data_IF_357115998376
#
_entry.id   IF_357115998376
#
_cell.length_a   1.000
_cell.length_b   1.000
_cell.length_c   1.000
_cell.angle_alpha   90.00
_cell.angle_beta   90.00
_cell.angle_gamma   90.00
#
_symmetry.space_group_name_H-M   'P 1'
#
loop_
_entity.id
_entity.type
_entity.pdbx_description
1 polymer ?
#
# COMPACT_ATOMS: atom_id res chain seq x y z
N UNK A 1 -6.62 29.47 1.89
CA UNK A 1 -6.34 29.58 3.63
C UNK A 1 -6.04 27.51 3.66
N UNK A 2 -6.42 26.85 2.80
CA UNK A 2 -6.53 25.16 2.77
C UNK A 2 -5.43 25.29 1.78
N UNK A 3 -4.98 25.65 0.75
CA UNK A 3 -4.17 25.66 -0.35
C UNK A 3 -2.60 25.33 0.50
N UNK A 4 -2.10 25.67 1.29
CA UNK A 4 -1.35 26.29 2.31
C UNK A 4 -1.14 24.73 2.70
N UNK A 5 -2.10 23.18 2.60
CA UNK A 5 -1.85 22.34 3.83
C UNK A 5 -1.58 21.55 2.54
N UNK A 6 -1.55 21.84 1.11
CA UNK A 6 -0.96 20.77 0.23
C UNK A 6 -0.14 20.74 -0.50
N UNK A 7 0.88 19.77 -0.94
CA UNK A 7 1.75 20.13 -1.89
C UNK A 7 1.35 21.29 -3.10
N UNK A 8 2.26 22.03 -3.75
CA UNK A 8 1.88 22.77 -4.96
C UNK A 8 1.50 21.86 -6.00
N UNK A 9 1.74 20.77 -6.19
CA UNK A 9 1.78 19.49 -7.65
C UNK A 9 0.19 18.91 -7.44
N UNK A 10 -0.97 19.27 -6.00
CA UNK A 10 -1.70 18.87 -5.54
C UNK A 10 -3.34 19.78 -5.85
N UNK A 11 -4.08 19.41 -6.65
CA UNK A 11 -4.87 20.13 -6.51
C UNK A 11 -5.96 19.95 -5.13
N UNK A 12 -6.79 21.16 -4.95
CA UNK A 12 -7.13 21.05 -3.79
C UNK A 12 -8.28 19.84 -3.36
N UNK A 13 -9.22 19.93 -4.46
CA UNK A 13 -9.81 18.94 -4.50
C UNK A 13 -9.48 17.91 -4.40
N UNK A 14 -8.26 17.08 -5.23
CA UNK A 14 -7.39 15.98 -4.85
C UNK A 14 -7.26 15.36 -3.35
N UNK A 15 -6.57 16.63 -3.18
CA UNK A 15 -6.10 16.46 -1.13
C UNK A 15 -7.03 16.12 -0.48
N UNK A 16 -8.94 16.40 -0.54
CA UNK A 16 -9.75 16.67 0.33
C UNK A 16 -10.34 15.17 -0.42
N UNK A 17 -10.41 14.78 -1.63
CA UNK A 17 -10.67 13.29 -1.88
C UNK A 17 -9.60 12.09 -1.49
N UNK A 18 -8.24 12.53 -1.25
CA UNK A 18 -7.20 11.41 -0.99
C UNK A 18 -7.89 11.38 0.57
N UNK A 19 -8.13 12.31 1.35
CA UNK A 19 -8.15 12.45 3.30
C UNK A 19 -9.68 11.73 3.27
N UNK A 20 -10.65 12.02 2.67
CA UNK A 20 -11.89 11.35 2.46
C UNK A 20 -11.55 9.45 2.48
N UNK A 21 -11.03 9.52 1.22
CA UNK A 21 -10.74 7.61 0.89
C UNK A 21 -9.91 7.13 2.03
N UNK A 22 -8.54 7.59 2.67
CA UNK A 22 -7.81 7.44 3.59
C UNK A 22 -8.69 6.72 4.67
N UNK A 23 -10.48 7.44 4.82
CA UNK A 23 -11.44 6.91 6.13
C UNK A 23 -11.69 5.43 5.77
N UNK A 24 -11.94 5.83 4.45
CA UNK A 24 -12.65 4.35 3.40
C UNK A 24 -12.29 2.99 3.25
N UNK A 25 -10.63 3.36 2.51
CA UNK A 25 -9.59 2.59 2.20
C UNK A 25 -9.50 1.63 3.90
N UNK A 26 -9.06 2.53 4.94
CA UNK A 26 -8.94 2.16 6.24
C UNK A 26 -10.15 1.11 6.80
N UNK A 27 -10.92 1.67 6.90
CA UNK A 27 -12.69 0.47 7.03
C UNK A 27 -12.34 -0.44 6.29
N UNK A 28 -12.14 -0.35 4.86
CA UNK A 28 -12.52 -1.52 4.20
C UNK A 28 -11.49 -2.40 4.95
N UNK A 29 -10.02 -1.99 5.18
CA UNK A 29 -8.67 -3.00 5.61
C UNK A 29 -8.97 -3.93 7.01
N UNK A 30 -9.69 -2.45 7.61
CA UNK A 30 -10.18 -3.62 9.45
C UNK A 30 -11.13 -4.45 8.80
N UNK A 31 -12.56 -4.50 7.83
CA UNK A 31 -13.34 -5.14 7.87
C UNK A 31 -13.00 -7.00 6.75
N UNK A 32 -12.36 -6.53 6.09
CA UNK A 32 -12.32 -7.52 5.02
C UNK A 32 -10.64 -7.78 4.96
N UNK A 33 -9.71 -7.52 6.03
CA UNK A 33 -8.22 -7.75 6.68
C UNK A 33 -7.62 -7.48 5.37
N UNK A 34 -7.45 -7.17 4.21
CA UNK A 34 -6.50 -6.79 2.97
C UNK A 34 -7.55 -5.90 2.05
N UNK A 35 -7.06 -5.58 1.08
CA UNK A 35 -7.25 -4.44 -0.21
C UNK A 35 -7.32 -3.29 0.16
N UNK A 36 -7.36 -2.80 1.31
CA UNK A 36 -7.78 -1.34 1.27
C UNK A 36 -6.18 -0.65 1.06
N UNK A 37 -5.15 -0.71 1.62
CA UNK A 37 -4.26 -0.60 0.89
C UNK A 37 -3.76 -0.54 -0.60
N UNK A 38 -4.39 -1.32 -1.41
CA UNK A 38 -4.24 -0.97 -2.83
C UNK A 38 -5.00 -0.07 -3.15
N UNK A 39 -6.09 0.06 -2.46
CA UNK A 39 -7.45 1.43 -2.91
C UNK A 39 -6.69 2.65 -2.69
N UNK A 40 -5.88 2.69 -1.76
CA UNK A 40 -4.86 3.75 -1.15
C UNK A 40 -4.21 3.80 -2.15
N UNK A 41 -3.30 3.40 -2.65
CA UNK A 41 -2.43 3.25 -3.17
C UNK A 41 -2.70 4.01 -5.22
N UNK A 42 -4.01 3.52 -5.35
CA UNK A 42 -4.24 3.55 -6.85
C UNK A 42 -5.15 4.86 -6.25
N UNK A 43 -5.87 5.50 -5.15
CA UNK A 43 -6.01 6.76 -5.28
C UNK A 43 -5.28 8.13 -5.06
N UNK A 44 -4.25 7.44 -4.51
CA UNK A 44 -2.45 8.67 -4.29
C UNK A 44 -2.23 8.48 -5.75
N UNK A 45 -2.03 6.96 -6.69
CA UNK A 45 -1.46 7.50 -7.93
C UNK A 45 -2.50 7.96 -9.20
N UNK A 46 -3.56 8.09 -8.18
CA UNK A 46 -4.87 9.03 -9.74
C UNK A 46 -4.46 11.02 -9.30
N UNK A 47 -3.54 11.20 -7.93
CA UNK A 47 -4.09 12.38 -7.90
C UNK A 47 -2.29 13.13 -7.85
N UNK A 48 -1.87 12.13 -7.06
CA UNK A 48 -0.06 12.53 -7.40
C UNK A 48 0.80 12.27 -7.90
N UNK A 49 1.44 13.11 -8.00
CA UNK A 49 2.65 13.19 -9.37
C UNK A 49 3.31 11.46 -8.91
N UNK A 50 3.86 10.79 -10.19
CA UNK A 50 4.26 9.65 -10.20
C UNK A 50 5.38 8.97 -8.91
N UNK A 51 6.15 9.62 -9.00
CA UNK A 51 7.59 9.63 -8.07
C UNK A 51 6.89 9.86 -6.34
N UNK A 52 5.76 10.89 -6.36
CA UNK A 52 5.77 10.42 -4.67
C UNK A 52 4.05 9.76 -4.33
N UNK A 53 3.66 8.91 -5.45
CA UNK A 53 2.72 7.76 -5.13
C UNK A 53 3.64 7.19 -4.30
N UNK A 54 3.71 6.16 -4.40
CA UNK A 54 5.35 5.17 -3.66
C UNK A 54 5.71 5.50 -2.06
N UNK A 55 6.17 6.51 -1.93
CA UNK A 55 6.77 7.03 -0.63
C UNK A 55 5.19 7.91 0.45
N UNK A 56 4.83 8.55 -0.72
CA UNK A 56 3.27 9.29 0.38
C UNK A 56 2.39 7.45 1.02
N UNK A 57 2.19 6.65 0.04
CA UNK A 57 1.84 5.47 0.20
C UNK A 57 2.45 4.97 1.21
N UNK A 58 3.87 4.77 1.26
CA UNK A 58 4.17 4.11 2.24
C UNK A 58 4.22 4.94 3.85
N UNK A 59 3.96 6.14 4.27
CA UNK A 59 3.91 6.82 5.64
C UNK A 59 2.18 6.74 6.00
N UNK A 60 1.19 7.18 5.02
CA UNK A 60 0.20 6.79 5.23
C UNK A 60 -0.48 5.30 5.89
N UNK A 61 0.04 4.21 4.91
CA UNK A 61 0.26 2.53 5.34
C UNK A 61 0.77 2.67 6.30
N UNK A 62 1.98 2.92 6.78
CA UNK A 62 2.21 2.88 8.11
C UNK A 62 1.87 3.16 9.42
N UNK A 63 0.94 4.22 9.59
CA UNK A 63 -0.02 4.64 10.31
C UNK A 63 -0.97 3.71 10.30
N UNK A 64 -1.96 2.95 9.00
CA UNK A 64 -2.51 2.38 9.23
C UNK A 64 -2.45 1.16 9.48
N UNK A 65 -1.45 0.06 9.41
CA UNK A 65 -0.70 -0.75 9.83
C UNK A 65 -0.15 -1.07 11.41
N UNK A 66 0.43 -0.25 11.59
CA UNK A 66 0.71 -0.13 12.67
C UNK A 66 -0.27 -0.07 14.13
N UNK A 67 -1.18 0.72 13.72
CA UNK A 67 -2.69 0.35 15.02
C UNK A 67 -2.73 -1.06 15.14
N UNK A 68 -2.77 -1.61 14.06
CA UNK A 68 -3.25 -3.00 14.02
C UNK A 68 -2.29 -4.23 14.61
N UNK A 69 -0.55 -3.69 14.45
CA UNK A 69 0.37 -4.86 14.33
C UNK A 69 0.80 -4.44 16.17
N UNK A 70 0.24 -3.09 17.15
CA UNK A 70 0.41 -3.05 18.18
C UNK A 70 -0.91 -4.14 19.13
N UNK A 71 -2.41 -3.88 18.62
CA UNK A 71 -3.08 -4.00 18.82
C UNK A 71 -3.13 -5.34 19.09
N UNK A 72 -2.56 -6.13 18.31
CA UNK A 72 -2.52 -7.56 18.38
C UNK A 72 -1.22 -8.22 18.21
N UNK A 73 -0.45 -7.13 19.13
CA UNK A 73 0.77 -8.02 18.91
C UNK A 73 1.38 -8.95 19.70
N UNK A 74 0.43 -9.79 20.52
CA UNK A 74 0.06 -10.49 21.70
C UNK A 74 0.53 -12.08 20.52
N UNK A 75 -0.44 -11.83 19.09
CA UNK A 75 -0.73 -13.19 18.30
C UNK A 75 0.57 -12.91 16.64
N UNK A 76 1.76 -12.15 17.41
CA UNK A 76 2.71 -12.34 16.36
C UNK A 76 3.69 -13.35 16.18
N UNK A 77 3.50 -14.00 14.90
CA UNK A 77 4.55 -15.12 14.68
C UNK A 77 6.07 -14.46 14.73
N UNK A 78 6.68 -14.15 16.14
CA UNK A 78 7.99 -13.38 16.00
C UNK A 78 8.83 -13.83 15.35
N UNK A 79 9.11 -15.98 15.08
CA UNK A 79 9.68 -16.39 14.40
C UNK A 79 9.97 -15.62 12.59
N UNK A 80 8.57 -15.81 12.08
CA UNK A 80 8.27 -14.65 11.12
C UNK A 80 8.87 -14.14 10.59
N UNK A 81 8.68 -13.10 11.61
CA UNK A 81 8.87 -11.47 11.87
C UNK A 81 10.23 -10.98 11.81
N UNK A 82 11.12 -11.85 12.67
CA UNK A 82 11.95 -12.41 12.37
C UNK A 82 12.55 -12.23 11.20
N UNK A 83 12.78 -13.54 10.70
CA UNK A 83 13.21 -13.88 9.24
C UNK A 83 12.89 -12.44 8.26
N UNK A 84 11.51 -12.24 7.99
CA UNK A 84 11.38 -10.92 7.33
C UNK A 84 12.08 -9.74 7.43
N UNK A 85 12.24 -9.32 8.26
CA UNK A 85 13.15 -8.18 8.95
C UNK A 85 14.14 -8.30 7.97
N UNK A 86 15.02 -9.32 8.49
CA UNK A 86 16.30 -9.41 7.28
C UNK A 86 15.58 -9.34 5.34
N UNK A 87 15.22 -9.94 5.32
CA UNK A 87 14.38 -9.90 3.90
C UNK A 87 14.45 -8.62 3.17
N UNK A 88 13.42 -7.98 4.24
CA UNK A 88 12.75 -6.45 3.96
C UNK A 88 14.02 -5.57 3.46
N UNK A 89 14.87 -5.75 4.44
CA UNK A 89 16.58 -4.41 4.67
C UNK A 89 16.78 -5.16 3.08
N UNK A 90 17.30 -5.89 2.84
CA UNK A 90 18.33 -6.10 1.32
C UNK A 90 17.25 -5.90 0.40
N UNK A 91 15.58 -6.32 0.70
CA UNK A 91 15.20 -6.52 -0.72
C UNK A 91 15.01 -4.49 -0.32
N UNK A 92 14.70 -3.81 -0.22
CA UNK A 92 14.55 -2.78 -0.05
C UNK A 92 15.98 -2.21 -0.09
N UNK A 93 17.19 -2.40 -0.36
CA UNK A 93 18.38 -2.03 -0.56
C UNK A 93 18.80 -2.41 -2.16
N UNK A 94 18.25 -3.96 -2.21
CA UNK A 94 18.81 -3.73 -3.67
C UNK A 94 17.63 -3.35 -4.63
N UNK A 95 16.31 -2.90 -3.89
CA UNK A 95 15.59 -1.97 -5.06
C UNK A 95 15.62 -0.61 -5.19
N UNK A 96 16.41 0.05 -4.02
CA UNK A 96 16.69 1.43 -4.15
C UNK A 96 18.00 1.51 -4.90
N UNK A 97 19.02 0.71 -5.67
CA UNK A 97 19.97 1.42 -6.23
C UNK A 97 19.11 0.78 -7.56
N UNK A 98 17.82 -0.06 -8.17
CA UNK A 98 17.04 0.71 -9.35
C UNK A 98 16.72 1.01 -9.62
N UNK A 99 15.61 1.34 -8.77
CA UNK A 99 14.37 2.68 -8.82
C UNK A 99 14.82 3.28 -9.68
N UNK A 100 15.88 3.91 -8.93
CA UNK A 100 16.33 5.64 -9.51
C UNK A 100 17.25 5.44 -11.22
N UNK A 101 17.27 4.45 -11.57
CA UNK A 101 17.29 4.18 -12.98
C UNK A 101 16.16 3.83 -13.61
N UNK A 102 15.08 3.81 -12.85
CA UNK A 102 13.95 3.51 -14.30
C UNK A 102 13.45 4.42 -14.10
N UNK A 103 12.80 4.69 -15.62
CA UNK A 103 12.31 6.29 -16.09
C UNK A 103 10.89 5.99 -15.38
N UNK A 104 10.54 7.21 -15.24
CA UNK A 104 9.13 7.30 -14.65
C UNK A 104 7.67 6.91 -15.81
N UNK A 105 7.75 6.79 -16.56
CA UNK A 105 7.01 6.77 -17.83
C UNK A 105 6.78 4.83 -17.45
N UNK A 106 8.12 4.12 -17.51
CA UNK A 106 8.41 2.69 -17.14
C UNK A 106 7.49 2.36 -15.44
N UNK A 107 8.16 3.28 -14.10
CA UNK A 107 7.66 2.86 -13.13
C UNK A 107 5.84 3.43 -12.58
N UNK A 108 5.21 3.87 -13.57
CA UNK A 108 3.73 4.46 -13.90
C UNK A 108 2.86 2.85 -14.84
N UNK A 109 3.52 2.49 -15.72
CA UNK A 109 3.63 1.15 -16.47
C UNK A 109 3.41 0.20 -15.68
N UNK A 110 4.17 0.24 -14.74
CA UNK A 110 4.60 -1.10 -13.80
C UNK A 110 3.41 -0.75 -12.93
N UNK A 111 3.25 0.24 -12.15
CA UNK A 111 2.36 0.56 -11.33
C UNK A 111 0.71 0.46 -11.70
N UNK A 112 0.77 0.58 -12.93
CA UNK A 112 -0.60 0.34 -13.58
C UNK A 112 -0.71 -1.10 -13.94
N UNK A 113 0.38 -2.05 -14.23
CA UNK A 113 0.19 -3.63 -14.46
C UNK A 113 -0.49 -3.99 -13.48
N UNK A 114 0.24 -3.52 -12.26
CA UNK A 114 0.14 -4.30 -11.03
C UNK A 114 -1.36 -4.14 -10.25
N UNK A 115 -1.60 -2.92 -10.53
CA UNK A 115 -3.07 -2.77 -10.57
C UNK A 115 -3.96 -3.44 -10.72
N UNK A 116 -3.74 -3.67 -12.53
CA UNK A 116 -5.18 -4.15 -13.25
C UNK A 116 -4.50 -5.50 -12.77
N UNK A 117 -3.65 -6.07 -12.69
CA UNK A 117 -3.18 -7.78 -12.04
C UNK A 117 -4.30 -7.78 -11.10
N UNK A 118 -3.84 -6.59 -9.61
CA UNK A 118 -4.46 -7.08 -8.85
C UNK A 118 -6.23 -6.81 -8.38
N UNK A 119 -6.51 -6.27 -9.78
CA UNK A 119 -8.27 -6.44 -9.83
C UNK A 119 -8.59 -7.75 -10.60
N UNK A 120 -8.12 -8.10 -11.50
CA UNK A 120 -8.59 -8.92 -13.05
C UNK A 120 -7.28 -10.22 -12.94
N UNK A 121 -6.36 -10.10 -12.41
CA UNK A 121 -5.70 -11.28 -12.25
C UNK A 121 -5.69 -12.29 -11.39
N UNK A 122 -5.11 -13.80 -11.27
CA UNK A 122 -5.67 -14.76 -11.23
C UNK A 122 -5.62 -14.14 -9.59
N UNK A 123 -6.71 -14.83 -8.42
CA UNK A 123 -5.86 -15.09 -6.84
C UNK A 123 -4.47 -15.94 -6.83
N UNK A 124 -3.08 -15.31 -5.82
CA UNK A 124 -2.42 -16.11 -5.56
C UNK A 124 -3.07 -17.10 -4.74
N UNK A 125 -2.20 -18.01 -5.01
CA UNK A 125 -2.17 -19.58 -4.42
C UNK A 125 -1.80 -19.10 -2.70
N UNK A 126 -2.37 -19.50 -2.09
CA UNK A 126 -1.50 -19.91 -0.79
C UNK A 126 -0.50 -21.19 -0.44
N UNK A 127 0.64 -20.82 0.21
CA UNK A 127 2.12 -21.15 0.04
C UNK A 127 2.50 -21.47 1.13
N UNK A 128 3.18 -22.68 1.70
CA UNK A 128 3.22 -22.98 2.92
C UNK A 128 4.98 -22.76 2.79
N UNK A 129 5.78 -21.84 3.41
CA UNK A 129 7.09 -21.91 3.47
C UNK A 129 7.81 -22.23 5.04
N UNK A 130 8.70 -22.78 5.28
CA UNK A 130 9.40 -23.03 6.45
C UNK A 130 9.85 -21.34 6.98
N UNK A 131 9.70 -21.14 8.47
CA UNK A 131 10.46 -20.10 8.64
C UNK A 131 11.55 -19.47 8.24
N UNK A 132 12.28 -20.20 7.73
CA UNK A 132 13.91 -19.32 7.37
C UNK A 132 13.55 -19.22 6.26
N UNK A 133 12.98 -19.58 5.47
CA UNK A 133 12.54 -18.74 4.06
C UNK A 133 11.90 -17.60 3.80
N UNK A 134 10.76 -17.41 5.38
CA UNK A 134 10.06 -15.88 4.95
C UNK A 134 11.47 -14.77 4.97
N UNK A 135 12.47 -14.99 4.94
CA UNK A 135 13.18 -14.03 4.57
C UNK A 135 13.41 -13.78 3.20
N UNK A 136 13.52 -14.79 2.38
CA UNK A 136 13.57 -14.48 0.34
C UNK A 136 11.69 -14.18 0.78
N UNK A 137 10.46 -14.39 0.73
CA UNK A 137 8.92 -13.90 1.65
C UNK A 137 9.42 -12.19 1.37
N UNK A 138 10.22 -11.96 3.12
CA UNK A 138 10.55 -10.46 2.82
C UNK A 138 11.44 -9.58 2.03
N UNK A 139 12.38 -10.43 1.24
CA UNK A 139 12.88 -9.77 0.07
C UNK A 139 12.18 -9.52 -0.56
N UNK A 140 11.35 -10.41 -1.26
CA UNK A 140 11.07 -10.41 -2.57
C UNK A 140 9.52 -9.27 -2.41
N UNK A 141 8.78 -9.63 -1.40
CA UNK A 141 7.71 -8.04 -1.17
C UNK A 141 8.00 -7.19 -0.90
N UNK A 142 9.34 -6.97 -0.43
CA UNK A 142 9.80 -5.26 -0.13
C UNK A 142 10.41 -4.78 -1.23
N UNK A 143 11.16 -5.52 -2.10
CA UNK A 143 11.60 -5.32 -3.41
C UNK A 143 10.45 -4.75 -4.33
N UNK A 144 9.47 -5.77 -4.21
CA UNK A 144 8.41 -5.82 -5.23
C UNK A 144 7.59 -3.96 -4.63
N UNK A 145 7.59 -3.91 -3.70
CA UNK A 145 6.56 -2.13 -3.06
C UNK A 145 7.17 -1.40 -3.27
N UNK A 146 9.05 -1.11 -3.39
CA UNK A 146 9.61 0.13 -3.96
C UNK A 146 9.08 0.48 -5.67
N UNK A 147 8.19 -0.38 -6.38
CA UNK A 147 8.02 -0.24 -7.65
C UNK A 147 6.33 -0.11 -7.86
N UNK A 148 6.00 -1.20 -6.90
CA UNK A 148 4.38 -1.41 -6.85
C UNK A 148 3.31 -0.65 -5.97
N UNK A 149 4.38 -0.37 -4.60
CA UNK A 149 3.56 0.52 -3.51
C UNK A 149 3.09 -0.52 -2.72
N UNK A 150 1.88 -1.53 -2.73
CA UNK A 150 0.87 -2.44 -2.26
C UNK A 150 1.24 -3.63 -2.34
N UNK A 151 2.01 -3.92 -1.78
CA UNK A 151 2.74 -6.24 -1.77
C UNK A 151 1.62 -6.65 -1.39
N UNK A 152 1.04 -6.14 -0.09
CA UNK A 152 0.05 -7.10 0.34
C UNK A 152 -0.64 -8.19 0.55
N UNK A 153 -1.04 -8.08 -0.85
CA UNK A 153 -1.37 -9.39 -1.03
C UNK A 153 -0.43 -10.97 -1.72
N UNK A 154 0.39 -10.08 -1.87
CA UNK A 154 1.60 -10.94 -2.20
C UNK A 154 1.82 -11.62 -0.62
N UNK A 155 2.17 -10.82 0.80
CA UNK A 155 2.74 -11.21 1.65
C UNK A 155 1.40 -12.45 2.11
N UNK A 156 0.08 -12.07 1.95
CA UNK A 156 -1.25 -12.82 2.60
C UNK A 156 -0.61 -13.87 1.94
N UNK A 157 -0.68 -14.51 0.62
CA UNK A 157 -0.28 -15.51 -0.22
C UNK A 157 0.58 -16.45 0.84
N UNK A 158 1.43 -16.24 1.36
CA UNK A 158 2.69 -17.30 3.11
C UNK A 158 2.05 -16.86 4.06
N UNK A 159 0.70 -16.65 4.08
CA UNK A 159 0.06 -16.16 6.21
C UNK A 159 -1.31 -17.30 6.06
N UNK A 160 -1.30 -18.30 5.30
CA UNK A 160 -2.37 -19.17 5.75
C UNK A 160 -3.44 -19.02 6.65
N UNK A 161 -4.47 -17.89 6.76
CA UNK A 161 -5.57 -18.41 8.48
C UNK A 161 -5.58 -19.90 8.59
N UNK A 162 -5.41 -20.80 8.00
CA UNK A 162 -5.64 -22.24 8.11
C UNK A 162 -4.58 -22.84 8.79
N UNK A 163 -3.56 -22.28 8.45
CA UNK A 163 -2.18 -22.23 8.80
C UNK A 163 -1.71 -22.02 10.27
N UNK A 164 -2.11 -20.59 10.48
CA UNK A 164 -1.85 -19.88 11.59
C UNK A 164 -2.63 -19.68 12.25
N UNK A 165 -4.49 -19.43 11.94
CA UNK A 165 -4.94 -18.77 12.68
C UNK A 165 -5.47 -17.62 12.10
N UNK A 166 -6.65 -17.00 12.56
CA UNK A 166 -6.85 -15.58 11.98
C UNK A 166 -6.23 -14.15 12.60
N UNK A 167 -6.17 -14.63 13.96
CA UNK A 167 -5.60 -13.51 14.82
C UNK A 167 -4.18 -13.23 14.36
N UNK A 168 -3.36 -14.88 14.27
CA UNK A 168 -1.81 -14.83 14.19
C UNK A 168 -1.65 -14.03 12.74
N UNK A 169 -2.45 -14.53 11.20
CA UNK A 169 -2.11 -14.22 10.08
C UNK A 169 -2.30 -12.80 9.96
N UNK A 170 -3.47 -11.95 10.47
CA UNK A 170 -3.48 -10.82 10.99
C UNK A 170 -2.95 -10.36 11.63
N UNK A 171 -1.91 -10.55 12.36
CA UNK A 171 -0.99 -9.54 13.38
C UNK A 171 0.38 -9.81 12.78
N UNK A 172 0.60 -10.46 12.33
CA UNK A 172 1.39 -11.25 11.37
C UNK A 172 2.22 -10.26 10.08
N UNK A 173 0.99 -10.30 9.45
CA UNK A 173 0.69 -9.63 8.05
C UNK A 173 1.07 -7.87 8.21
N UNK A 174 0.30 -7.65 9.69
CA UNK A 174 0.44 -5.94 9.89
C UNK A 174 1.54 -5.77 10.46
N UNK A 175 2.31 -6.80 10.92
CA UNK A 175 3.78 -6.24 11.63
C UNK A 175 4.76 -6.31 10.61
N UNK A 176 4.82 -7.09 9.42
CA UNK A 176 5.49 -7.35 7.96
C UNK A 176 5.34 -6.24 7.48
N UNK A 177 4.18 -5.59 7.23
CA UNK A 177 3.77 -4.61 6.72
C UNK A 177 4.13 -2.99 7.34
N UNK A 178 4.00 -2.90 8.10
CA UNK A 178 4.48 -2.07 9.04
C UNK A 178 5.93 -2.07 9.02
N UNK A 179 6.97 -3.01 8.79
CA UNK A 179 8.12 -3.08 8.51
C UNK A 179 8.73 -2.50 7.82
N UNK A 180 7.60 -3.57 6.75
CA UNK A 180 8.02 -2.96 5.21
C UNK A 180 7.61 -1.68 4.30
N UNK A 181 7.05 -1.02 5.27
CA UNK A 181 6.46 0.55 4.69
C UNK A 181 7.76 1.25 5.53
N UNK A 182 8.11 0.92 6.72
CA UNK A 182 9.28 1.89 7.63
C UNK A 182 10.77 1.59 7.11
N UNK A 183 11.29 0.23 6.49
CA UNK A 183 12.07 0.62 5.50
C UNK A 183 12.09 1.24 4.40
N UNK A 184 10.76 1.25 3.77
CA UNK A 184 10.42 1.91 2.40
C UNK A 184 10.77 3.24 2.60
N UNK A 185 10.02 3.80 3.55
CA UNK A 185 10.53 5.63 3.91
C UNK A 185 11.70 5.93 4.05
N UNK A 186 12.50 5.10 5.38
CA UNK A 186 13.97 5.38 5.48
C UNK A 186 14.46 5.00 3.78
N UNK A 187 14.42 4.22 2.49
CA UNK A 187 14.96 4.07 1.60
C UNK A 187 14.46 5.24 1.23
N UNK A 188 13.43 6.05 0.50
CA UNK A 188 13.24 6.93 -0.19
C UNK A 188 13.19 8.34 0.26
N UNK A 189 13.40 8.35 1.78
CA UNK A 189 14.25 9.60 2.35
C UNK A 189 15.58 9.54 2.29
N UNK A 190 16.71 8.47 2.41
CA UNK A 190 18.38 8.58 1.64
C UNK A 190 18.17 8.59 0.32
N UNK A 191 17.13 8.29 -0.83
CA UNK A 191 17.13 8.37 -2.24
C UNK A 191 16.75 10.02 -2.29
N UNK A 192 16.43 11.42 -1.54
CA UNK A 192 16.15 12.66 -1.41
C UNK A 192 14.41 12.59 -1.16
N UNK A 193 13.75 12.00 -1.24
CA UNK A 193 12.01 12.55 -1.34
C UNK A 193 12.03 13.68 -0.16
N UNK A 194 11.28 14.44 -0.50
CA UNK A 194 10.99 15.78 0.39
C UNK A 194 9.58 15.38 1.02
N UNK A 195 9.59 14.15 1.71
CA UNK A 195 8.63 14.01 2.77
C UNK A 195 8.20 15.25 3.72
N UNK A 196 8.54 16.50 4.08
CA UNK A 196 8.37 17.49 4.45
C UNK A 196 7.62 18.53 3.66
N UNK A 197 7.29 18.49 2.83
CA UNK A 197 6.19 19.29 1.81
C UNK A 197 4.81 18.09 1.89
N UNK A 198 5.01 16.74 2.23
CA UNK A 198 3.65 16.11 1.93
C UNK A 198 2.92 16.15 3.46
N UNK A 199 3.58 16.72 4.62
CA UNK A 199 3.25 16.00 5.87
C UNK A 199 1.88 16.88 6.73
N UNK A 200 1.35 17.93 6.00
CA UNK A 200 0.10 17.94 6.31
C UNK A 200 -0.92 17.24 5.73
N UNK A 201 -0.88 16.94 4.06
CA UNK A 201 -1.31 15.73 3.81
C UNK A 201 -1.78 14.56 4.43
N UNK A 202 -0.66 14.54 4.75
CA UNK A 202 -0.05 12.65 5.19
C UNK A 202 -0.38 12.76 6.29
N UNK A 203 -0.83 13.68 7.45
CA UNK A 203 -1.10 14.07 9.26
C UNK A 203 -2.75 13.64 8.65
N UNK A 204 -3.31 14.33 8.18
CA UNK A 204 -4.46 14.44 7.47
C UNK A 204 -5.16 13.13 7.18
N UNK A 205 -4.86 12.18 6.24
CA UNK A 205 -4.82 11.56 5.73
C UNK A 205 -4.65 10.31 6.93
N UNK A 206 -3.81 10.09 7.80
CA UNK A 206 -3.29 9.38 8.73
C UNK A 206 -4.65 9.31 10.13
N UNK A 207 -4.58 10.79 10.06
CA UNK A 207 -5.64 11.03 11.22
C UNK A 207 -7.27 10.57 10.62
N UNK A 208 -7.62 10.64 9.09
CA UNK A 208 -8.97 10.28 9.09
C UNK A 208 -9.21 8.37 8.94
N UNK A 209 -7.75 7.85 8.35
CA UNK A 209 -7.38 6.76 8.06
C UNK A 209 -7.40 6.10 9.88
N UNK A 210 -6.91 6.61 10.96
CA UNK A 210 -7.76 5.89 12.16
C UNK A 210 -8.98 6.52 12.57
N UNK A 211 -9.42 7.00 11.97
CA UNK A 211 -11.35 7.26 12.35
C UNK A 211 -12.28 6.02 11.52
N UNK A 212 -11.21 5.76 10.67
CA UNK A 212 -11.92 4.67 9.57
C UNK A 212 -11.67 3.45 10.10
N UNK A 213 -10.64 3.03 10.71
CA UNK A 213 -10.40 1.90 11.33
C UNK A 213 -10.86 1.94 12.56
N UNK A 214 -11.46 2.78 13.33
CA UNK A 214 -12.38 2.51 14.84
C UNK A 214 -13.63 2.69 14.73
N UNK A 215 -14.23 3.59 13.13
CA UNK A 215 -15.80 3.05 13.25
C UNK A 215 -16.08 2.07 11.77
N UNK A 216 -15.07 1.98 11.19
CA UNK A 216 -15.70 1.20 9.69
C UNK A 216 -16.18 -0.19 9.88
N UNK A 217 -15.87 -1.05 10.89
CA UNK A 217 -16.36 -2.07 11.39
C UNK A 217 -18.50 -2.01 11.41
N UNK A 218 -18.80 -1.08 11.61
CA UNK A 218 -19.84 -0.79 12.39
C UNK A 218 -20.57 -0.11 10.81
N UNK A 219 -19.79 0.49 9.67
CA UNK A 219 -20.70 1.16 8.94
C UNK A 219 -20.48 -0.17 7.84
N UNK A 220 -18.84 -0.96 7.65
CA UNK A 220 -19.54 -2.00 6.41
C UNK A 220 -20.12 -3.16 6.94
N UNK A 221 -20.33 -3.55 8.24
CA UNK A 221 -21.32 -4.45 8.81
C UNK A 221 -22.76 -4.62 7.68
N UNK A 222 -23.07 -2.88 7.54
CA UNK A 222 -24.32 -3.01 6.62
C UNK A 222 -24.37 -2.99 5.39
N UNK A 223 -23.28 -2.84 4.26
CA UNK A 223 -22.46 -2.93 3.21
C UNK A 223 -22.68 -4.25 2.75
N UNK A 224 -24.38 -4.71 1.98
CA UNK A 224 -23.92 -5.71 1.43
C UNK A 224 -22.65 -5.88 0.40
N UNK A 225 -22.24 -7.73 0.64
CA UNK A 225 -20.72 -7.46 -0.11
C UNK A 225 -21.00 -7.58 -1.41
N UNK A 226 -21.89 -7.94 -2.40
CA UNK A 226 -22.18 -7.98 -3.89
C UNK A 226 -21.65 -6.42 -4.29
N UNK A 227 -22.49 -5.49 -3.83
CA UNK A 227 -22.32 -3.81 -3.57
C UNK A 227 -20.97 -3.46 -3.45
N UNK A 228 -20.43 -3.66 -2.39
CA UNK A 228 -18.71 -3.68 -2.20
C UNK A 228 -18.07 -4.26 -2.95
N UNK A 229 -18.13 -5.55 -3.56
CA UNK A 229 -17.18 -5.92 -4.75
C UNK A 229 -17.37 -5.15 -6.15
N UNK A 230 -18.50 -4.88 -6.08
CA UNK A 230 -19.06 -3.97 -7.62
C UNK A 230 -17.92 -2.41 -7.63
N UNK A 231 -18.06 -2.08 -6.96
CA UNK A 231 -17.75 -0.66 -6.31
C UNK A 231 -16.30 -0.77 -6.05
N UNK A 232 -15.81 -1.56 -5.39
CA UNK A 232 -14.28 -1.77 -5.61
C UNK A 232 -14.11 -2.39 -6.90
N UNK A 233 -14.08 -2.91 -7.53
CA UNK A 233 -14.01 -3.50 -8.96
C UNK A 233 -13.75 -1.90 -10.06
N UNK A 234 -14.75 -1.42 -9.72
CA UNK A 234 -15.17 -0.13 -10.79
C UNK A 234 -14.02 0.51 -10.25
N UNK A 235 -13.90 1.21 -9.18
CA UNK A 235 -12.94 2.39 -8.97
C UNK A 235 -11.00 1.82 -9.19
N UNK A 236 -11.33 0.75 -8.94
CA UNK A 236 -9.96 0.38 -9.54
C UNK A 236 -10.02 0.03 -10.95
N UNK A 237 -10.80 -0.19 -11.71
CA UNK A 237 -10.58 -0.53 -13.02
C UNK A 237 -10.33 0.69 -13.72
N UNK A 238 -11.36 2.01 -13.42
CA UNK A 238 -10.95 3.04 -13.63
C UNK A 238 -9.63 3.89 -13.83
N UNK A 239 -9.36 3.45 -12.59
CA UNK A 239 -7.95 4.08 -11.68
C UNK A 239 -6.89 3.52 -12.55
N UNK A 240 -6.69 2.74 -13.09
CA UNK A 240 -5.57 1.84 -13.95
C UNK A 240 -5.82 1.70 -15.25
N UNK A 241 -6.50 2.18 -15.88
CA UNK A 241 -7.18 2.79 -17.11
C UNK A 241 -6.60 4.28 -17.30
N UNK A 242 -7.04 5.04 -16.65
CA UNK A 242 -6.28 6.38 -16.28
C UNK A 242 -5.01 5.97 -16.03
N UNK A 243 -4.41 5.67 -15.06
CA UNK A 243 -2.92 5.52 -15.25
C UNK A 243 -2.49 4.96 -16.39
N UNK A 244 -2.90 4.27 -17.24
CA UNK A 244 -2.44 4.04 -18.27
C UNK A 244 -2.64 4.99 -19.57
N UNK A 245 -3.50 5.49 -19.68
CA UNK A 245 -3.64 7.03 -20.42
C UNK A 245 -2.33 8.11 -20.30
N UNK A 246 -2.75 7.77 -18.80
CA UNK A 246 -1.65 9.29 -18.75
C UNK A 246 -0.05 9.00 -18.86
N UNK A 247 0.10 7.54 -18.28
CA UNK A 247 1.72 6.86 -18.75
C UNK A 247 1.42 7.03 -20.44
N UNK A 248 0.61 6.62 -21.22
CA UNK A 248 0.89 6.82 -22.87
C UNK A 248 0.67 7.90 -23.18
N UNK A 249 0.14 9.17 -22.62
CA UNK A 249 0.31 10.46 -23.47
C UNK A 249 1.65 11.34 -23.06
N UNK A 250 2.52 10.62 -21.96
CA UNK A 250 3.96 11.04 -21.16
C UNK A 250 4.72 10.29 -22.83
N UNK A 251 5.07 9.07 -22.93
CA UNK A 251 5.32 8.34 -24.15
C UNK A 251 4.83 8.82 -25.40
N UNK A 252 3.79 9.66 -26.06
CA UNK A 252 3.39 9.58 -27.18
C UNK A 252 4.23 11.43 -27.32
N UNK A 253 4.46 11.82 -25.83
CA UNK A 253 4.81 13.55 -26.28
C UNK A 253 6.76 13.38 -26.95
N UNK A 254 7.07 12.39 -26.32
CA UNK A 254 8.34 12.10 -26.53
C UNK A 254 9.14 11.64 -28.03
N UNK A 255 8.18 11.34 -28.62
CA UNK A 255 8.01 11.01 -30.38
C UNK A 255 7.41 12.44 -31.15
#
# INVERSE_FOLDING_TARGET
MLEFLLPDSVPLWGGIALVLFSYVTSAVTVTFGLGGGVMMLVAIGSVLPPLAVIPVHGVVQLGSNAGRAYLMREHLERRLFGFFIVGAIVGAALAAQLVIAVPQSALQAVLALFILYTVWGPKLGKHKVPAGAFAGVGLATTFATMFVGATGPLLAAFLPPDRYGKMTTVATHSACMTMQHGVKIVAFGILGFAFLEWVPLIAAMIATGFLGTATGKKVLEKLPERVFAIGFKTVLTLLAIRLLWVGGSELSALF
#
